data_IF_094062301700
#
_entry.id   IF_094062301700
#
_cell.length_a   1.000
_cell.length_b   1.000
_cell.length_c   1.000
_cell.angle_alpha   90.00
_cell.angle_beta   90.00
_cell.angle_gamma   90.00
#
_symmetry.space_group_name_H-M   'P 1'
#
loop_
_entity.id
_entity.type
_entity.pdbx_description
1 polymer ?
#
# COMPACT_ATOMS: atom_id res chain seq x y z
N UNK A 1 34.19 16.69 -15.21
CA UNK A 1 33.57 15.50 -14.03
C UNK A 1 32.46 15.96 -13.80
N UNK A 2 31.26 14.94 -14.99
CA UNK A 2 29.72 15.25 -14.47
C UNK A 2 29.62 15.02 -13.13
N UNK A 3 28.62 15.56 -12.47
CA UNK A 3 28.22 15.54 -10.95
C UNK A 3 27.36 14.01 -11.28
N UNK A 4 27.26 13.10 -10.92
CA UNK A 4 26.29 12.06 -10.89
C UNK A 4 24.99 12.69 -10.20
N UNK A 5 23.73 12.94 -11.10
CA UNK A 5 22.73 12.96 -9.93
C UNK A 5 22.42 11.94 -9.30
N UNK A 6 22.41 12.65 -7.75
CA UNK A 6 21.98 11.00 -6.95
C UNK A 6 20.64 11.35 -6.80
N UNK A 7 20.22 10.38 -7.46
CA UNK A 7 18.93 9.90 -6.63
C UNK A 7 17.93 9.91 -5.38
N UNK A 8 17.22 10.12 -5.38
CA UNK A 8 16.38 10.51 -4.09
C UNK A 8 16.73 8.93 -3.22
N UNK A 9 17.22 9.45 -1.76
CA UNK A 9 17.38 8.35 -0.50
C UNK A 9 15.91 7.83 -0.81
N UNK A 10 16.10 6.48 -0.37
CA UNK A 10 14.74 5.82 0.84
C UNK A 10 14.13 6.70 1.17
N UNK A 11 14.19 7.71 2.11
CA UNK A 11 13.79 8.02 3.10
C UNK A 11 13.11 9.45 2.19
N UNK A 12 14.04 10.05 1.07
CA UNK A 12 13.39 11.05 0.37
C UNK A 12 12.19 10.38 -0.62
N UNK A 13 12.23 9.68 -0.92
CA UNK A 13 11.00 8.61 -1.14
C UNK A 13 9.98 8.57 -0.58
N UNK A 14 10.02 8.55 0.65
CA UNK A 14 8.70 8.32 1.45
C UNK A 14 9.12 6.57 1.93
N UNK A 15 9.35 5.76 1.55
CA UNK A 15 10.32 4.67 1.76
C UNK A 15 10.96 4.37 2.92
N UNK A 16 11.38 5.60 4.03
CA UNK A 16 12.30 5.45 4.83
C UNK A 16 11.60 4.64 6.24
N UNK A 17 12.26 4.77 7.06
CA UNK A 17 11.87 3.55 8.33
C UNK A 17 10.53 3.42 8.96
N UNK A 18 9.75 4.15 8.95
CA UNK A 18 8.74 5.00 9.24
C UNK A 18 7.73 3.91 8.43
N UNK A 19 7.80 4.15 7.08
CA UNK A 19 7.20 2.96 6.09
C UNK A 19 7.24 1.69 6.10
N UNK A 20 8.63 1.31 6.70
CA UNK A 20 8.96 -0.23 7.13
C UNK A 20 8.59 -0.72 8.26
N UNK A 21 8.42 -0.03 9.37
CA UNK A 21 7.70 0.00 10.71
C UNK A 21 6.08 -0.20 9.79
N UNK A 22 5.28 0.76 9.48
CA UNK A 22 4.01 1.00 8.83
C UNK A 22 3.83 -0.90 8.60
N UNK A 23 4.65 -0.83 7.50
CA UNK A 23 4.59 -2.23 6.58
C UNK A 23 4.58 -3.82 7.84
N UNK A 24 5.33 -3.48 8.47
CA UNK A 24 6.06 -4.93 9.81
C UNK A 24 4.24 -4.89 10.22
N UNK A 25 3.36 -3.94 10.65
CA UNK A 25 2.09 -3.66 11.69
C UNK A 25 1.58 -4.24 11.15
N UNK A 26 1.02 -3.49 9.61
CA UNK A 26 -0.11 -4.32 8.63
C UNK A 26 0.19 -5.70 8.46
N UNK A 27 1.49 -6.58 8.52
CA UNK A 27 1.60 -7.37 7.85
C UNK A 27 1.46 -8.53 9.73
N UNK A 28 1.28 -7.90 10.47
CA UNK A 28 1.54 -8.55 12.03
C UNK A 28 -0.24 -8.67 12.29
N UNK A 29 -1.07 -7.86 11.71
CA UNK A 29 -2.23 -7.93 11.69
C UNK A 29 -3.31 -8.13 10.68
N UNK A 30 -2.47 -8.82 9.43
CA UNK A 30 -2.92 -9.59 8.10
C UNK A 30 -3.57 -10.72 8.49
N UNK A 31 -4.96 -10.36 8.18
CA UNK A 31 -5.57 -11.82 8.15
C UNK A 31 -5.84 -12.44 7.02
N UNK A 32 -5.08 -14.06 7.01
CA UNK A 32 -4.92 -14.76 5.62
C UNK A 32 -6.23 -14.79 4.99
N UNK A 33 -6.39 -14.73 3.58
CA UNK A 33 -7.33 -14.51 3.32
C UNK A 33 -8.32 -13.17 2.59
N UNK A 34 -7.50 -12.10 3.36
CA UNK A 34 -8.07 -10.77 3.29
C UNK A 34 -7.95 -10.47 2.04
N UNK A 35 -8.72 -9.76 1.03
CA UNK A 35 -9.58 -9.38 0.04
C UNK A 35 -8.52 -8.16 -0.28
N UNK A 36 -7.61 -8.35 -1.63
CA UNK A 36 -7.01 -7.34 -1.84
C UNK A 36 -7.38 -6.14 -2.52
N UNK A 37 -7.55 -4.95 -1.96
CA UNK A 37 -8.51 -3.16 -2.47
C UNK A 37 -7.94 -3.08 -3.65
N UNK A 38 -7.37 -3.99 -4.30
CA UNK A 38 -7.19 -3.24 -5.87
C UNK A 38 -7.34 -4.67 -6.91
N UNK A 39 -7.80 -5.69 -6.68
CA UNK A 39 -7.72 -6.85 -7.70
C UNK A 39 -9.12 -8.25 -6.89
N UNK A 40 -9.58 -7.62 -6.09
CA UNK A 40 -10.35 -8.37 -4.84
C UNK A 40 -10.01 -9.99 -5.12
N UNK A 41 -8.51 -10.23 -5.12
CA UNK A 41 -8.31 -11.67 -4.81
C UNK A 41 -7.60 -11.52 -3.65
N UNK A 42 -7.90 -12.83 -2.79
CA UNK A 42 -7.47 -13.45 -1.05
C UNK A 42 -5.80 -13.07 -1.21
N UNK A 43 -5.42 -12.17 -0.39
CA UNK A 43 -3.90 -11.98 0.08
C UNK A 43 -3.53 -13.05 1.03
N UNK A 44 -2.37 -13.75 0.79
CA UNK A 44 -1.85 -14.65 1.54
C UNK A 44 -0.16 -14.06 1.92
N UNK A 45 0.01 -14.05 3.29
CA UNK A 45 1.46 -13.37 3.46
C UNK A 45 2.43 -14.38 3.48
N UNK A 46 2.25 -15.91 3.61
CA UNK A 46 3.40 -16.67 3.42
C UNK A 46 3.85 -17.05 1.61
N UNK A 47 2.67 -17.01 1.01
CA UNK A 47 3.11 -17.47 -0.65
C UNK A 47 3.03 -15.91 -1.39
N UNK A 48 2.90 -15.05 -0.74
CA UNK A 48 2.09 -13.57 -2.03
C UNK A 48 3.07 -12.54 -1.63
N UNK A 49 4.32 -11.96 -2.20
CA UNK A 49 4.57 -10.80 -1.73
C UNK A 49 3.41 -9.77 -1.40
N UNK A 50 3.21 -9.20 -0.37
CA UNK A 50 2.73 -7.96 0.00
C UNK A 50 3.40 -6.79 0.60
N UNK A 51 2.67 -5.81 -0.06
CA UNK A 51 3.30 -4.71 0.10
C UNK A 51 2.28 -3.32 0.56
N UNK A 52 2.63 -2.45 1.42
CA UNK A 52 2.22 -1.34 2.05
C UNK A 52 1.45 -0.32 0.80
N UNK A 53 0.38 0.07 1.05
CA UNK A 53 0.08 0.92 -0.39
C UNK A 53 -0.73 1.97 0.61
N UNK A 54 -1.49 3.24 0.15
CA UNK A 54 -1.64 4.85 0.70
C UNK A 54 -2.64 4.45 0.00
N UNK A 55 -4.03 4.51 0.16
CA UNK A 55 -5.09 4.41 -0.15
C UNK A 55 -5.14 5.83 -0.57
N UNK A 56 -5.00 7.12 -0.29
CA UNK A 56 -5.36 8.74 -0.68
C UNK A 56 -3.10 8.56 -0.84
N UNK A 57 -3.39 8.79 -2.29
CA UNK A 57 -1.68 9.31 -2.70
C UNK A 57 -1.14 10.08 -2.47
N UNK A 58 0.35 10.34 -2.06
CA UNK A 58 0.89 11.16 -1.30
C UNK A 58 0.67 11.91 -1.98
N UNK A 59 0.65 12.48 -3.18
CA UNK A 59 0.50 14.09 -3.35
C UNK A 59 -0.91 14.53 -3.44
N UNK A 60 -1.91 13.66 -2.84
CA UNK A 60 -3.25 14.17 -2.62
C UNK A 60 -2.88 14.29 -0.67
N UNK A 61 -2.10 14.21 -0.25
CA UNK A 61 -2.12 14.26 1.00
C UNK A 61 -2.05 13.04 1.97
N UNK A 62 -1.86 12.19 1.26
CA UNK A 62 -2.08 10.38 2.11
C UNK A 62 -0.50 10.49 2.98
N UNK A 63 -0.29 10.76 3.80
CA UNK A 63 0.86 10.50 4.56
C UNK A 63 1.57 9.34 5.00
N UNK A 64 0.42 8.28 5.34
CA UNK A 64 1.01 7.11 6.18
C UNK A 64 -0.13 6.03 5.24
N UNK A 65 0.73 4.52 5.21
CA UNK A 65 0.10 3.55 4.44
C UNK A 65 -0.75 3.07 5.37
N UNK A 66 -1.84 2.36 4.64
CA UNK A 66 -3.18 1.99 5.86
C UNK A 66 -3.74 0.54 5.19
N UNK A 67 -3.17 -0.11 4.05
CA UNK A 67 -3.57 -1.13 3.84
C UNK A 67 -2.37 -1.91 3.42
N UNK A 68 -2.55 -3.59 3.23
CA UNK A 68 -1.73 -4.26 2.52
C UNK A 68 -2.55 -4.34 0.92
N UNK A 69 -1.54 -4.56 -0.47
CA UNK A 69 -1.73 -5.19 -1.44
C UNK A 69 -1.28 -5.98 -1.79
N UNK A 70 -1.54 -6.94 -2.77
CA UNK A 70 -0.66 -7.51 -3.73
C UNK A 70 0.79 -6.98 -4.42
N UNK A 71 2.06 -6.96 -4.03
CA UNK A 71 3.18 -6.08 -4.60
C UNK A 71 3.28 -6.17 -6.36
N UNK A 72 2.30 -7.26 -7.09
CA UNK A 72 2.11 -6.54 -8.51
C UNK A 72 0.90 -5.37 -8.63
N UNK A 73 0.17 -5.71 -7.90
CA UNK A 73 -1.24 -4.69 -7.54
C UNK A 73 -0.78 -3.21 -7.37
N UNK A 74 0.16 -3.54 -6.47
CA UNK A 74 0.67 -1.98 -6.05
C UNK A 74 1.44 -1.23 -6.72
N UNK A 75 1.94 -2.49 -7.31
CA UNK A 75 3.13 -1.74 -8.18
C UNK A 75 2.14 -0.82 -9.59
N UNK A 76 1.12 -1.41 -10.24
CA UNK A 76 0.57 -1.36 -11.37
C UNK A 76 -0.52 0.15 -11.15
N UNK A 77 -0.63 0.18 -9.73
CA UNK A 77 -1.86 1.16 -9.55
C UNK A 77 -0.82 2.56 -9.28
N UNK A 78 0.16 2.96 -10.00
CA UNK A 78 1.14 4.07 -9.85
C UNK A 78 0.31 5.12 -9.07
N UNK A 79 -0.11 6.35 -9.22
CA UNK A 79 -0.48 7.37 -8.82
C UNK A 79 -1.88 7.05 -8.19
N UNK A 80 -2.45 6.24 -7.62
CA UNK A 80 -3.48 5.61 -6.98
C UNK A 80 -4.75 6.44 -8.07
N UNK A 81 -4.87 6.77 -9.13
CA UNK A 81 -5.81 7.85 -10.08
C UNK A 81 -6.98 7.14 -10.56
N UNK A 82 -5.97 5.96 -11.52
CA UNK A 82 -6.96 4.98 -11.73
C UNK A 82 -7.62 3.79 -10.64
N UNK A 83 -9.20 4.70 -10.72
CA UNK A 83 -9.85 2.93 -10.24
C UNK A 83 -10.04 1.61 -11.24
N UNK A 84 -9.81 0.93 -10.14
CA UNK A 84 -10.01 -0.52 -10.77
C UNK A 84 -11.54 -0.56 -10.55
N UNK A 85 -11.99 -2.19 -11.24
CA UNK A 85 -13.48 -1.82 -11.29
C UNK A 85 -13.87 -2.86 -10.11
N UNK A 86 -12.75 -3.38 -9.24
CA UNK A 86 -12.77 -4.10 -7.77
C UNK A 86 -12.77 -2.79 -6.90
N UNK A 87 -12.69 -1.94 -7.00
CA UNK A 87 -12.65 -0.58 -5.61
C UNK A 87 -14.31 0.08 -5.25
N UNK A 88 -14.77 -0.34 -6.09
CA UNK A 88 -16.24 0.23 -6.19
C UNK A 88 -17.10 -0.42 -5.55
N UNK A 89 -17.09 -1.80 -4.93
CA UNK A 89 -17.47 -3.09 -3.86
C UNK A 89 -17.09 -2.89 -2.50
N UNK A 90 -15.37 -2.66 -2.45
CA UNK A 90 -14.71 -2.21 -1.60
C UNK A 90 -14.81 -0.88 -0.42
N UNK A 91 -15.41 -0.14 -1.35
CA UNK A 91 -15.67 1.03 -0.67
C UNK A 91 -16.68 0.92 0.52
N UNK A 92 -17.55 0.19 0.83
CA UNK A 92 -18.80 0.30 1.61
C UNK A 92 -18.10 -0.83 2.93
N UNK A 93 -17.25 -1.82 3.03
CA UNK A 93 -16.41 -2.60 3.91
C UNK A 93 -15.02 -1.95 4.13
N UNK A 94 -14.71 -0.54 4.27
CA UNK A 94 -13.30 -0.53 4.00
C UNK A 94 -12.68 -0.45 5.56
N UNK A 95 -13.33 -0.71 6.34
CA UNK A 95 -12.76 -0.84 8.03
C UNK A 95 -12.44 -2.40 7.71
N UNK A 96 -13.03 -3.16 7.09
CA UNK A 96 -12.75 -4.56 7.80
C UNK A 96 -11.35 -5.10 6.51
N UNK A 97 -10.80 -4.30 5.98
CA UNK A 97 -9.41 -4.18 4.71
C UNK A 97 -8.13 -3.24 5.21
N UNK A 98 -8.70 -2.21 5.55
CA UNK A 98 -7.97 -1.18 5.72
C UNK A 98 -7.54 -0.96 7.92
N UNK A 99 -6.38 -2.30 7.92
CA UNK A 99 -6.09 -2.80 9.27
C UNK A 99 -5.35 -1.83 10.29
N UNK A 100 -5.27 -0.94 9.31
CA UNK A 100 -4.64 1.17 10.44
C UNK A 100 -5.88 1.90 9.86
N UNK A 101 -6.94 2.16 10.49
CA UNK A 101 -7.67 3.40 10.99
C UNK A 101 -7.01 4.74 11.68
N UNK A 102 -5.83 5.35 10.40
CA UNK A 102 -4.81 6.45 10.82
C UNK A 102 -6.67 7.58 11.19
N UNK A 103 -6.70 7.91 12.13
CA UNK A 103 -7.64 9.29 12.95
C UNK A 103 -6.66 10.26 11.79
#
# INVERSE_FOLDING_TARGET
MAAQRRGKTTSQKGLGWDHQQVRKQLLSQHVEGTPCGHCGKPMFKATQPLDADHELARHHGGRRANRLLHASCNRSRKDGTTPTPAVRAARADRGQWTLLQWA
#
